data_IF_223708115062
#
_entry.id   IF_223708115062
#
_cell.length_a   1.000
_cell.length_b   1.000
_cell.length_c   1.000
_cell.angle_alpha   90.00
_cell.angle_beta   90.00
_cell.angle_gamma   90.00
#
_symmetry.space_group_name_H-M   'P 1'
#
loop_
_entity.id
_entity.type
_entity.pdbx_description
1 polymer ?
#
# COMPACT_ATOMS: atom_id res chain seq x y z
N UNK A 1 17.65 -4.99 2.80
CA UNK A 1 16.16 -4.65 2.96
C UNK A 1 15.39 -5.19 2.11
N UNK A 2 14.64 -6.04 1.81
CA UNK A 2 13.58 -6.54 0.56
C UNK A 2 12.75 -5.40 -0.15
N UNK A 3 13.21 -4.60 -0.33
CA UNK A 3 11.41 -3.88 -0.86
C UNK A 3 10.30 -4.51 -1.47
N UNK A 4 9.03 -4.20 -1.30
CA UNK A 4 8.24 -4.68 -1.58
C UNK A 4 8.02 -5.51 -3.05
N UNK A 5 8.89 -4.47 -4.11
CA UNK A 5 8.67 -4.99 -5.47
C UNK A 5 10.14 -6.15 -5.60
N UNK A 6 10.69 -5.79 -4.76
CA UNK A 6 11.70 -7.21 -4.76
C UNK A 6 11.57 -8.50 -4.21
N UNK A 7 10.37 -8.49 -2.76
CA UNK A 7 9.47 -9.42 -2.48
C UNK A 7 8.77 -9.96 -3.59
N UNK A 8 7.89 -9.37 -4.59
CA UNK A 8 6.87 -9.88 -5.78
C UNK A 8 7.95 -10.41 -6.64
N UNK A 9 8.89 -9.89 -6.95
CA UNK A 9 9.95 -10.03 -8.09
C UNK A 9 10.73 -11.29 -8.00
N UNK A 10 11.11 -12.11 -6.34
CA UNK A 10 11.24 -13.37 -5.89
C UNK A 10 10.40 -14.53 -5.96
N UNK A 11 8.97 -14.11 -6.04
CA UNK A 11 8.18 -14.66 -5.51
C UNK A 11 7.52 -15.14 -7.15
N UNK A 12 7.79 -14.15 -8.08
CA UNK A 12 8.03 -14.56 -10.09
C UNK A 12 8.95 -15.21 -10.16
N UNK A 13 9.81 -15.77 -9.43
CA UNK A 13 10.89 -15.62 -10.51
C UNK A 13 11.59 -14.62 -11.61
N UNK A 14 11.37 -13.55 -10.96
CA UNK A 14 11.58 -12.07 -11.93
C UNK A 14 13.16 -11.93 -11.38
N UNK A 15 14.47 -11.45 -11.90
CA UNK A 15 15.38 -10.71 -11.86
C UNK A 15 15.59 -9.16 -11.63
N UNK A 16 15.15 -7.97 -10.96
CA UNK A 16 15.61 -7.05 -10.91
C UNK A 16 16.61 -6.33 -11.47
N UNK A 17 16.32 -5.70 -12.33
CA UNK A 17 17.37 -4.56 -13.03
C UNK A 17 16.99 -3.51 -11.63
N UNK A 18 16.77 -2.83 -11.74
CA UNK A 18 16.56 -1.49 -11.02
C UNK A 18 15.33 -1.37 -10.52
N UNK A 19 14.84 -0.12 -9.50
CA UNK A 19 13.35 -0.02 -8.92
C UNK A 19 13.45 1.87 -9.38
N UNK A 20 12.93 2.02 -10.09
CA UNK A 20 12.24 3.98 -10.22
C UNK A 20 11.38 4.53 -8.97
N UNK A 21 11.70 5.12 -8.63
CA UNK A 21 10.96 5.86 -7.50
C UNK A 21 10.38 7.50 -8.42
N UNK A 22 9.20 7.62 -7.94
CA UNK A 22 8.60 8.53 -8.71
C UNK A 22 7.96 9.21 -7.56
N UNK A 23 7.43 10.52 -7.37
CA UNK A 23 6.76 11.32 -6.88
C UNK A 23 5.89 12.11 -7.33
N UNK A 24 4.43 12.30 -6.91
CA UNK A 24 3.52 13.27 -7.87
C UNK A 24 2.67 14.06 -6.31
N UNK A 25 2.58 15.45 -6.47
CA UNK A 25 1.88 16.03 -5.57
C UNK A 25 0.52 16.76 -6.26
N UNK A 26 -0.35 16.76 -5.21
CA UNK A 26 -1.41 17.80 -5.03
C UNK A 26 -1.21 18.98 -4.27
N UNK A 27 -1.45 19.97 -5.22
CA UNK A 27 -1.54 21.10 -4.80
C UNK A 27 -2.75 21.91 -4.01
N UNK A 28 -2.95 22.22 -2.45
CA UNK A 28 -4.04 23.10 -1.95
C UNK A 28 -4.89 23.75 -3.13
N UNK A 29 -5.80 23.76 -3.49
CA UNK A 29 -6.81 24.74 -4.04
C UNK A 29 -7.62 25.52 -3.07
N UNK A 30 -7.24 25.42 -1.72
CA UNK A 30 -7.26 26.23 -0.89
C UNK A 30 -7.40 25.87 0.91
N UNK A 31 -7.32 27.09 1.55
CA UNK A 31 -7.16 26.26 2.69
C UNK A 31 -8.25 24.80 3.48
N UNK A 32 -6.76 24.64 3.83
CA UNK A 32 -7.93 23.20 4.77
C UNK A 32 -7.27 23.03 6.22
N UNK A 33 -7.94 23.00 6.96
CA UNK A 33 -7.74 23.51 8.17
C UNK A 33 -8.10 21.52 8.77
N UNK A 34 -7.02 21.25 10.18
CA UNK A 34 -7.06 19.98 10.52
C UNK A 34 -6.66 20.27 11.91
N UNK A 35 -7.01 19.21 13.07
CA UNK A 35 -6.73 19.56 14.57
C UNK A 35 -5.05 19.15 14.66
N UNK A 36 -4.05 19.06 13.70
CA UNK A 36 -2.83 18.76 13.38
C UNK A 36 -2.20 20.44 13.30
N UNK A 37 -3.14 21.04 12.39
CA UNK A 37 -2.54 22.57 11.59
C UNK A 37 -3.28 22.83 10.32
N UNK A 38 -3.03 23.55 9.51
CA UNK A 38 -3.42 24.07 8.46
C UNK A 38 -2.46 23.97 7.04
N UNK A 39 -3.18 23.63 6.46
CA UNK A 39 -2.65 23.21 4.81
C UNK A 39 -3.43 24.42 4.32
N UNK A 40 -2.49 25.54 4.23
CA UNK A 40 -2.68 26.82 3.55
C UNK A 40 -3.13 26.74 1.96
N UNK A 41 -3.67 27.31 1.15
CA UNK A 41 -3.51 27.38 -0.14
C UNK A 41 -2.65 27.24 -1.04
N UNK A 42 -2.33 26.49 -2.05
CA UNK A 42 -0.84 26.83 -3.32
C UNK A 42 0.19 25.90 -2.30
N UNK A 43 -0.03 25.11 -1.07
CA UNK A 43 0.90 24.47 -0.46
C UNK A 43 0.37 23.31 -0.81
N UNK A 44 1.27 21.77 -0.11
CA UNK A 44 1.52 20.52 -0.54
C UNK A 44 0.05 20.10 0.25
N UNK A 45 -0.94 19.26 -0.56
CA UNK A 45 -2.45 18.72 0.30
C UNK A 45 -1.93 17.24 0.49
N UNK A 46 -1.42 16.48 -1.05
CA UNK A 46 -1.27 14.98 -1.12
C UNK A 46 -0.02 14.87 -1.65
N UNK A 47 0.49 13.64 -1.35
CA UNK A 47 1.70 13.07 -2.18
C UNK A 47 1.20 11.93 -2.59
N UNK A 48 1.36 11.64 -3.94
CA UNK A 48 2.00 10.50 -4.55
C UNK A 48 2.96 9.89 -4.59
N UNK A 49 3.46 8.93 -3.78
CA UNK A 49 4.60 8.22 -4.13
C UNK A 49 4.41 6.86 -5.56
N UNK A 50 5.35 6.91 -6.30
CA UNK A 50 5.13 5.58 -7.16
C UNK A 50 6.48 5.08 -7.50
N UNK A 51 6.02 3.59 -7.50
CA UNK A 51 7.35 2.67 -7.74
C UNK A 51 7.62 1.92 -8.74
N UNK A 52 8.52 1.40 -9.56
CA UNK A 52 8.41 0.85 -10.33
C UNK A 52 9.37 -0.23 -10.80
N UNK A 53 9.25 -1.32 -11.11
CA UNK A 53 10.17 -2.70 -11.25
C UNK A 53 10.62 -2.94 -12.49
N UNK A 54 11.81 -2.68 -12.72
CA UNK A 54 12.47 -2.75 -13.62
C UNK A 54 13.13 -4.44 -14.09
N UNK A 55 12.65 -5.11 -14.91
CA UNK A 55 13.22 -6.56 -15.22
C UNK A 55 13.12 -6.43 -16.51
N UNK A 56 14.51 -6.93 -17.18
CA UNK A 56 15.12 -6.90 -18.85
C UNK A 56 14.66 -5.72 -19.55
N UNK A 57 15.23 -4.54 -18.53
CA UNK A 57 15.32 -2.99 -18.95
C UNK A 57 13.70 -2.47 -19.49
N UNK A 58 12.37 -3.39 -18.92
CA UNK A 58 11.28 -2.74 -18.70
C UNK A 58 10.75 -2.71 -17.64
N UNK A 59 9.95 -1.64 -17.06
CA UNK A 59 8.86 -1.89 -16.00
C UNK A 59 8.17 -2.51 -16.01
N UNK A 60 7.71 -3.68 -15.09
CA UNK A 60 7.16 -5.00 -15.13
C UNK A 60 6.04 -4.89 -13.78
N UNK A 61 6.39 -3.95 -12.87
CA UNK A 61 5.48 -4.19 -11.77
C UNK A 61 5.23 -2.95 -10.97
N UNK A 62 4.41 -2.44 -10.78
CA UNK A 62 4.28 -0.77 -10.08
C UNK A 62 3.40 -1.10 -9.19
N UNK A 63 3.72 -0.03 -7.92
CA UNK A 63 2.85 0.13 -7.07
C UNK A 63 3.12 1.70 -6.44
N UNK A 64 2.02 2.06 -5.93
CA UNK A 64 1.68 3.53 -5.58
C UNK A 64 1.13 3.39 -4.07
N UNK A 65 1.15 4.59 -3.22
CA UNK A 65 0.34 4.93 -2.29
C UNK A 65 0.62 6.20 -2.35
N UNK A 66 -0.83 7.25 -1.65
CA UNK A 66 -1.17 8.47 -1.27
C UNK A 66 -1.17 8.67 -0.17
N UNK A 67 -0.51 9.62 0.51
CA UNK A 67 -0.41 10.38 1.43
C UNK A 67 -1.22 11.89 1.00
N UNK A 68 -2.06 11.50 2.07
CA UNK A 68 -3.38 12.75 2.13
C UNK A 68 -4.03 13.48 3.42
N UNK A 69 -3.93 14.17 3.65
CA UNK A 69 -4.51 14.58 5.00
C UNK A 69 -6.22 14.85 4.82
N UNK A 70 -6.41 16.06 3.48
CA UNK A 70 -7.97 16.08 2.88
C UNK A 70 -8.33 14.84 2.35
N UNK A 71 -9.73 14.06 3.01
CA UNK A 71 -10.48 13.01 2.20
C UNK A 71 -10.83 13.69 0.87
N UNK A 72 -10.85 14.53 0.40
CA UNK A 72 -11.10 15.45 -0.94
C UNK A 72 -9.99 16.13 -1.85
N UNK A 73 -8.50 15.42 -1.94
CA UNK A 73 -7.59 16.03 -2.06
C UNK A 73 -8.18 16.73 -3.83
N UNK A 74 -7.36 17.39 -4.35
CA UNK A 74 -7.65 18.11 -5.45
C UNK A 74 -6.63 17.50 -6.72
N UNK A 75 -6.52 16.58 -6.51
CA UNK A 75 -6.07 15.30 -7.55
C UNK A 75 -7.43 14.29 -8.60
N UNK A 76 -6.42 13.72 -9.14
CA UNK A 76 -7.49 13.18 -10.11
C UNK A 76 -6.45 11.36 -10.30
N UNK A 77 -5.74 11.15 -9.40
CA UNK A 77 -5.07 10.16 -9.33
C UNK A 77 -6.28 8.62 -9.20
N UNK A 78 -5.98 7.60 -9.38
CA UNK A 78 -6.94 6.68 -9.72
C UNK A 78 -5.99 5.50 -8.81
N UNK A 79 -6.06 4.76 -8.10
CA UNK A 79 -7.02 4.51 -8.19
C UNK A 79 -8.63 5.20 -6.69
N UNK A 80 -9.75 5.85 -7.51
CA UNK A 80 -10.47 6.33 -6.59
C UNK A 80 -11.40 6.35 -5.75
N UNK A 81 -11.53 6.86 -4.72
CA UNK A 81 -12.63 6.45 -3.43
C UNK A 81 -13.72 7.58 -4.13
N UNK A 82 -14.89 6.92 -4.20
CA UNK A 82 -16.11 7.80 -4.50
C UNK A 82 -16.18 8.84 -3.61
N UNK A 83 -17.03 10.06 -3.33
CA UNK A 83 -16.90 11.08 -2.46
C UNK A 83 -18.33 10.46 -1.84
N UNK A 84 -18.62 10.62 -0.19
CA UNK A 84 -19.27 10.33 0.43
C UNK A 84 -19.12 8.57 1.01
N UNK A 85 -18.12 7.49 -0.01
CA UNK A 85 -17.79 6.46 0.52
C UNK A 85 -17.28 6.12 1.84
N UNK A 86 -18.31 5.34 2.37
CA UNK A 86 -18.21 4.71 3.83
C UNK A 86 -16.55 4.40 4.27
N UNK A 87 -15.40 4.05 3.31
CA UNK A 87 -14.61 3.72 3.55
C UNK A 87 -13.49 5.02 3.16
N UNK A 88 -12.83 5.38 3.82
CA UNK A 88 -11.55 6.54 3.59
C UNK A 88 -9.81 5.87 2.35
N UNK A 89 -10.02 4.33 2.52
CA UNK A 89 -8.95 3.63 2.24
C UNK A 89 -9.08 2.84 1.19
N UNK A 90 -9.10 2.52 -0.04
CA UNK A 90 -8.97 2.02 -1.15
C UNK A 90 -7.34 0.99 -1.56
N UNK A 91 -7.81 -0.37 -2.08
CA UNK A 91 -6.00 -0.69 -2.40
C UNK A 91 -6.98 -1.69 -3.43
N UNK A 92 -6.29 -1.31 -4.27
CA UNK A 92 -6.11 -1.85 -5.86
C UNK A 92 -5.25 -3.01 -6.34
N UNK A 93 -5.03 -4.00 -6.47
CA UNK A 93 -4.60 -4.68 -7.37
C UNK A 93 -4.75 -5.28 -8.50
N UNK A 94 -4.26 -5.11 -9.86
CA UNK A 94 -4.29 -5.23 -10.97
C UNK A 94 -3.24 -6.19 -11.35
N UNK A 95 -3.18 -7.41 -12.19
CA UNK A 95 -2.64 -8.89 -12.26
C UNK A 95 -3.18 -8.86 -14.10
N UNK A 96 -1.95 -7.95 -14.72
CA UNK A 96 -2.28 -8.51 -16.44
C UNK A 96 -1.32 -9.52 -16.55
N UNK A 97 -2.14 -10.34 -17.40
CA UNK A 97 -2.09 -11.97 -17.12
C UNK A 97 -3.60 -12.54 -18.36
N UNK A 98 -2.90 -13.87 -18.50
CA UNK A 98 -4.18 -14.68 -19.25
C UNK A 98 -4.81 -15.77 -17.60
N UNK A 99 -5.91 -15.45 -17.59
CA UNK A 99 -6.53 -14.46 -17.28
C UNK A 99 -6.10 -12.91 -16.75
N UNK A 100 -6.90 -11.87 -17.09
CA UNK A 100 -6.46 -10.59 -16.23
C UNK A 100 -6.99 -10.50 -14.95
N UNK A 101 -6.71 -10.11 -14.14
CA UNK A 101 -7.64 -10.44 -12.20
C UNK A 101 -7.21 -8.99 -11.91
N UNK A 102 -8.28 -8.79 -11.59
CA UNK A 102 -8.50 -7.01 -10.74
C UNK A 102 -9.06 -7.10 -9.39
N UNK A 103 -8.73 -6.79 -8.21
CA UNK A 103 -9.35 -6.60 -7.03
C UNK A 103 -9.45 -5.36 -5.90
N UNK A 104 -10.29 -5.53 -5.88
CA UNK A 104 -10.44 -3.90 -5.19
C UNK A 104 -10.78 -4.02 -3.82
N UNK A 105 -10.13 -3.69 -2.64
CA UNK A 105 -10.22 -3.76 -1.59
C UNK A 105 -10.55 -2.85 -0.58
N UNK A 106 -11.34 -2.77 0.18
CA UNK A 106 -11.75 -1.93 1.33
C UNK A 106 -11.64 -2.43 2.22
N UNK A 107 -11.46 -2.04 3.65
CA UNK A 107 -11.58 -2.27 4.97
C UNK A 107 -11.81 -0.87 5.73
N UNK A 108 -13.37 -1.67 6.06
CA UNK A 108 -13.99 -0.97 7.45
C UNK A 108 -13.26 -0.27 8.02
N UNK A 109 -13.33 0.83 8.94
CA UNK A 109 -13.40 1.38 10.41
C UNK A 109 -12.39 1.89 10.11
N UNK A 110 -12.14 3.17 11.45
CA UNK A 110 -11.17 3.98 11.62
C UNK A 110 -9.49 4.27 11.04
N UNK A 111 -9.35 2.87 11.90
CA UNK A 111 -7.93 2.50 12.05
C UNK A 111 -7.32 1.19 11.47
N UNK A 112 -8.09 0.82 10.45
CA UNK A 112 -8.25 -0.23 10.19
C UNK A 112 -6.87 -0.88 9.50
N UNK A 113 -6.54 0.09 8.42
CA UNK A 113 -5.14 -0.41 8.16
C UNK A 113 -4.10 -0.53 9.13
N UNK A 114 -4.22 0.20 10.34
CA UNK A 114 -3.24 0.11 11.78
C UNK A 114 -3.75 -1.14 12.38
N UNK A 115 -4.91 -1.90 12.49
CA UNK A 115 -5.55 -2.57 13.33
C UNK A 115 -4.86 -4.61 12.11
N UNK A 116 -4.95 -4.12 11.01
CA UNK A 116 -4.69 -5.19 9.85
C UNK A 116 -3.11 -5.29 9.71
N UNK A 117 -2.43 -4.32 10.36
CA UNK A 117 -0.90 -4.46 9.95
C UNK A 117 -0.93 -5.11 11.39
N UNK A 118 -1.48 -4.63 12.90
CA UNK A 118 -1.06 -5.17 14.11
C UNK A 118 -1.46 -6.49 13.71
N UNK A 119 -2.64 -7.06 13.48
CA UNK A 119 -3.41 -8.58 13.05
C UNK A 119 -1.97 -8.84 12.87
N UNK A 120 -1.78 -8.67 11.66
CA UNK A 120 -1.16 -9.68 10.66
C UNK A 120 0.87 -9.92 11.90
N UNK A 121 1.15 -8.78 12.44
CA UNK A 121 2.29 -9.04 13.21
C UNK A 121 1.78 -10.52 14.39
N UNK A 122 0.43 -10.02 14.94
CA UNK A 122 0.71 -11.19 16.46
C UNK A 122 0.12 -12.40 15.52
N UNK A 123 -0.65 -12.49 14.50
CA UNK A 123 -0.54 -13.86 13.63
C UNK A 123 0.72 -14.62 12.93
N UNK A 124 1.52 -13.61 12.89
CA UNK A 124 2.81 -14.42 12.70
C UNK A 124 3.71 -14.78 13.86
N UNK A 125 3.56 -14.37 15.07
CA UNK A 125 4.24 -14.81 16.14
C UNK A 125 4.21 -16.67 16.45
N UNK A 126 3.35 -17.41 16.18
CA UNK A 126 3.45 -18.71 16.06
C UNK A 126 4.55 -19.48 15.12
N UNK A 127 4.37 -19.04 13.61
CA UNK A 127 4.88 -19.18 12.31
C UNK A 127 6.53 -19.21 13.03
N UNK A 128 7.01 -17.93 13.76
CA UNK A 128 8.45 -16.77 14.01
C UNK A 128 8.88 -18.22 15.17
N UNK A 129 8.40 -18.40 16.04
CA UNK A 129 8.75 -19.37 17.03
C UNK A 129 9.28 -20.59 16.90
N UNK A 130 8.27 -21.38 15.84
CA UNK A 130 8.49 -22.36 15.27
C UNK A 130 9.68 -22.45 14.41
N UNK A 131 10.15 -21.06 13.61
CA UNK A 131 11.11 -21.46 13.00
C UNK A 131 12.45 -21.34 13.38
N UNK A 132 13.49 -22.15 12.43
CA UNK A 132 14.93 -22.36 13.10
C UNK A 132 15.13 -20.13 13.44
N UNK A 133 16.99 -20.12 13.57
CA UNK A 133 17.65 -19.06 13.62
C UNK A 133 17.61 -18.58 12.24
N UNK A 134 17.43 -17.23 12.02
CA UNK A 134 17.74 -16.54 10.57
C UNK A 134 16.97 -15.73 10.47
N UNK A 135 17.23 -15.15 9.36
CA UNK A 135 16.19 -13.96 8.75
C UNK A 135 15.25 -14.53 7.70
N UNK A 136 13.95 -14.15 8.03
CA UNK A 136 12.85 -14.88 6.88
C UNK A 136 12.06 -13.25 6.60
N UNK A 137 11.43 -13.70 5.18
CA UNK A 137 10.97 -13.10 4.23
C UNK A 137 9.33 -13.38 4.78
N UNK A 138 8.48 -12.34 4.11
CA UNK A 138 7.34 -12.64 4.98
C UNK A 138 6.48 -13.71 3.40
N UNK A 139 7.53 -14.44 2.62
CA UNK A 139 7.42 -15.36 1.83
C UNK A 139 7.21 -16.42 2.35
N UNK A 140 8.54 -16.71 3.19
CA UNK A 140 9.00 -17.56 3.64
C UNK A 140 7.86 -18.07 5.12
N UNK A 141 7.81 -16.90 5.66
CA UNK A 141 6.91 -17.15 7.19
C UNK A 141 5.14 -16.66 7.00
N UNK A 142 4.76 -16.93 5.99
CA UNK A 142 3.11 -17.37 5.96
C UNK A 142 2.34 -17.09 6.93
N UNK A 143 1.79 -15.50 8.13
CA UNK A 143 0.88 -15.70 8.90
C UNK A 143 -0.08 -16.68 8.63
N UNK A 144 -0.53 -17.48 9.66
CA UNK A 144 -1.64 -18.14 9.75
C UNK A 144 -2.96 -17.23 10.34
N UNK A 145 -4.00 -16.78 10.50
CA UNK A 145 -5.09 -16.30 10.55
C UNK A 145 -5.37 -17.38 11.88
N UNK A 146 -5.49 -17.21 13.42
CA UNK A 146 -6.18 -17.91 14.23
C UNK A 146 -7.15 -16.59 14.69
N UNK A 147 -8.30 -17.14 14.83
CA UNK A 147 -9.26 -16.63 15.56
C UNK A 147 -9.45 -15.17 15.04
N UNK A 148 -10.76 -14.91 15.94
CA UNK A 148 -11.04 -13.50 15.50
C UNK A 148 -10.82 -12.41 16.62
N UNK A 149 -10.31 -11.32 16.34
CA UNK A 149 -10.13 -10.37 17.29
C UNK A 149 -11.77 -9.57 17.75
N UNK A 150 -12.07 -10.85 18.34
CA UNK A 150 -13.34 -10.07 19.15
C UNK A 150 -13.20 -8.98 19.97
N UNK A 151 -13.42 -7.82 19.39
CA UNK A 151 -13.22 -6.44 20.75
C UNK A 151 -14.91 -6.90 21.15
#
# INVERSE_FOLDING_TARGET
MSTPLALVADALGWTLDGINELRDIAVADRDYTFPAGTIAESTIASVRMRFEGVVAGEPRMSFSFIWSLPDDPPDDWEPRIPHGSATGRLTRVTIEGNPTIRVDLHIDGVLSGAQATAARVVNSIPAVCAAAPGVYSALELIPRAFGVLSH
#
